data_IF_904389321996
#
_entry.id   IF_904389321996
#
_cell.length_a   1.000
_cell.length_b   1.000
_cell.length_c   1.000
_cell.angle_alpha   90.00
_cell.angle_beta   90.00
_cell.angle_gamma   90.00
#
_symmetry.space_group_name_H-M   'P 1'
#
loop_
_entity.id
_entity.type
_entity.pdbx_description
1 polymer ?
#
# COMPACT_ATOMS: atom_id res chain seq x y z
N UNK A 1 2.80 12.14 6.41
CA UNK A 1 4.19 11.99 5.96
C UNK A 1 3.74 11.93 4.48
N UNK A 2 5.02 12.02 3.89
CA UNK A 2 6.05 12.88 2.62
C UNK A 2 6.11 12.19 1.57
N UNK A 3 5.81 11.96 0.54
CA UNK A 3 6.14 10.75 -0.55
C UNK A 3 8.28 10.84 -1.04
N UNK A 4 8.71 10.02 -1.13
CA UNK A 4 9.72 9.81 -1.00
C UNK A 4 10.54 10.89 -2.08
N UNK A 5 9.46 10.54 -3.49
CA UNK A 5 9.64 11.31 -4.53
C UNK A 5 9.59 12.55 -4.58
N UNK A 6 10.82 13.51 -5.07
CA UNK A 6 10.34 15.21 -4.68
C UNK A 6 9.22 15.36 -5.48
N UNK A 7 9.26 14.84 -7.52
CA UNK A 7 8.49 15.28 -8.17
C UNK A 7 7.00 15.10 -8.05
N UNK A 8 6.69 14.15 -6.73
CA UNK A 8 5.71 14.00 -6.32
C UNK A 8 5.58 14.90 -4.89
N UNK A 9 6.26 15.26 -4.13
CA UNK A 9 5.89 16.06 -3.13
C UNK A 9 5.30 17.31 -3.82
N UNK A 10 6.73 17.81 -4.70
CA UNK A 10 5.58 19.11 -5.86
C UNK A 10 4.41 19.11 -6.24
N UNK A 11 4.28 18.09 -6.40
CA UNK A 11 2.92 17.98 -7.75
C UNK A 11 2.07 17.79 -6.26
N UNK A 12 2.31 17.32 -5.04
CA UNK A 12 1.10 17.25 -4.03
C UNK A 12 0.74 18.56 -3.62
N UNK A 13 1.61 19.39 -3.48
CA UNK A 13 1.80 20.70 -2.79
C UNK A 13 1.10 21.47 -3.29
N UNK A 14 1.37 21.56 -4.99
CA UNK A 14 0.56 22.38 -6.37
C UNK A 14 -0.71 22.07 -6.18
N UNK A 15 -1.38 20.87 -6.14
CA UNK A 15 -2.71 20.31 -6.02
C UNK A 15 -3.36 21.21 -5.04
N UNK A 16 -2.42 20.79 -3.59
CA UNK A 16 -3.12 21.36 -2.93
C UNK A 16 -3.21 22.67 -2.77
N UNK A 17 -2.59 23.37 -3.10
CA UNK A 17 -2.78 25.24 -2.74
C UNK A 17 -4.12 25.48 -4.05
N UNK A 18 -4.19 24.38 -5.07
CA UNK A 18 -5.40 24.81 -5.72
C UNK A 18 -6.59 24.33 -5.69
N UNK A 19 -6.89 23.87 -4.48
CA UNK A 19 -8.30 23.43 -3.58
C UNK A 19 -8.72 24.63 -2.82
N UNK A 20 -9.71 24.49 -2.84
CA UNK A 20 -10.94 25.68 -1.51
C UNK A 20 -10.14 25.24 -0.21
N UNK A 21 -10.20 25.98 0.85
CA UNK A 21 -9.52 26.05 1.97
C UNK A 21 -9.99 24.55 2.89
N UNK A 22 -11.71 24.62 2.51
CA UNK A 22 -12.38 23.69 3.21
C UNK A 22 -12.22 22.06 2.47
N UNK A 23 -11.56 21.91 1.64
CA UNK A 23 -11.21 20.65 0.98
C UNK A 23 -9.66 20.11 1.25
N UNK A 24 -8.75 21.74 1.53
CA UNK A 24 -7.17 21.17 1.49
C UNK A 24 -7.13 20.14 2.36
N UNK A 25 -7.81 20.31 3.35
CA UNK A 25 -7.15 19.48 5.16
C UNK A 25 -7.76 17.73 4.91
N UNK A 26 -9.26 17.71 4.15
CA UNK A 26 -9.41 16.44 3.88
C UNK A 26 -8.05 15.81 2.59
N UNK A 27 -8.12 16.40 1.54
CA UNK A 27 -6.75 15.83 0.61
C UNK A 27 -5.84 16.00 1.16
N UNK A 28 -5.05 16.46 2.07
CA UNK A 28 -3.72 16.40 2.48
C UNK A 28 -3.81 15.27 3.61
N UNK A 29 -4.90 14.45 4.14
CA UNK A 29 -5.38 13.16 4.49
C UNK A 29 -5.41 12.26 4.12
N UNK A 30 -5.36 12.42 2.85
CA UNK A 30 -5.91 11.15 2.27
C UNK A 30 -4.27 11.20 1.23
N UNK A 31 -3.65 11.97 1.14
CA UNK A 31 -2.37 11.86 1.01
C UNK A 31 -1.19 11.55 1.62
N UNK A 32 -1.38 12.24 2.82
CA UNK A 32 -0.04 11.47 3.78
C UNK A 32 -0.44 10.23 4.09
N UNK A 33 -2.09 9.47 4.08
CA UNK A 33 -2.18 7.78 4.09
C UNK A 33 -2.06 7.44 2.92
N UNK A 34 -1.88 7.82 1.48
CA UNK A 34 -1.89 7.31 0.43
C UNK A 34 -0.33 7.42 0.13
N UNK A 35 0.69 8.12 0.94
CA UNK A 35 2.38 8.08 0.81
C UNK A 35 2.57 6.95 2.19
N UNK A 36 2.15 7.18 3.26
CA UNK A 36 2.24 5.61 4.37
C UNK A 36 2.13 4.32 3.53
N UNK A 37 1.07 4.44 2.75
CA UNK A 37 0.37 3.20 2.17
C UNK A 37 1.78 2.90 0.97
N UNK A 38 2.19 3.64 0.24
CA UNK A 38 2.86 3.61 -1.01
C UNK A 38 4.77 2.93 -0.52
N UNK A 39 5.14 3.88 0.41
CA UNK A 39 5.92 3.38 1.57
C UNK A 39 6.17 2.06 1.83
N UNK A 40 4.95 1.54 2.70
CA UNK A 40 4.42 0.37 3.45
C UNK A 40 4.76 -0.51 1.75
N UNK A 41 4.37 -0.48 0.52
CA UNK A 41 4.56 -1.57 -0.61
C UNK A 41 5.93 -1.48 -1.11
N UNK A 42 6.73 -0.73 -1.01
CA UNK A 42 8.27 -0.17 -1.28
C UNK A 42 9.04 -1.05 -0.26
N UNK A 43 8.12 -1.44 0.53
CA UNK A 43 9.56 -2.44 1.91
C UNK A 43 9.40 -3.74 1.07
N UNK A 44 8.74 -4.25 0.05
CA UNK A 44 8.92 -5.57 -0.55
C UNK A 44 9.97 -5.78 -1.29
N UNK A 45 10.49 -4.12 -1.85
CA UNK A 45 11.11 -3.88 -2.98
C UNK A 45 12.43 -4.48 -2.96
N UNK A 46 13.52 -4.30 -1.29
CA UNK A 46 14.63 -4.57 -1.42
C UNK A 46 14.66 -6.68 -1.39
N UNK A 47 13.70 -7.43 -1.51
CA UNK A 47 13.90 -8.52 -1.12
C UNK A 47 14.39 -9.47 -2.40
N UNK A 48 15.04 -10.09 -2.01
CA UNK A 48 15.95 -10.83 -2.88
C UNK A 48 14.62 -11.83 -4.04
N UNK A 49 14.85 -11.70 -5.38
CA UNK A 49 14.75 -12.20 -6.28
C UNK A 49 14.01 -13.77 -6.29
N UNK A 50 14.87 -14.64 -5.99
CA UNK A 50 14.40 -16.13 -5.04
C UNK A 50 13.81 -15.98 -3.79
N UNK A 51 13.52 -15.41 -3.37
CA UNK A 51 12.85 -15.36 -1.92
C UNK A 51 11.46 -14.85 -2.57
N UNK A 52 11.28 -14.05 -3.21
CA UNK A 52 9.79 -13.73 -3.82
C UNK A 52 9.19 -14.06 -4.89
N UNK A 53 10.23 -14.76 -5.30
CA UNK A 53 9.83 -16.26 -6.35
C UNK A 53 9.20 -17.33 -5.36
N UNK A 54 9.63 -18.02 -4.49
CA UNK A 54 9.29 -18.51 -3.44
C UNK A 54 7.70 -18.54 -2.87
N UNK A 55 7.75 -17.11 -2.04
CA UNK A 55 6.41 -16.14 -2.21
C UNK A 55 5.64 -16.29 -2.60
N UNK A 56 5.90 -15.94 -3.89
CA UNK A 56 4.79 -15.75 -5.24
C UNK A 56 4.07 -17.09 -5.54
N UNK A 57 5.03 -18.47 -5.40
CA UNK A 57 4.34 -19.71 -5.64
C UNK A 57 3.54 -19.90 -4.18
N UNK A 58 3.99 -19.70 -2.99
CA UNK A 58 3.06 -20.25 -1.46
C UNK A 58 2.22 -19.07 -1.78
N UNK A 59 2.22 -17.75 -2.13
CA UNK A 59 0.74 -16.81 -2.61
C UNK A 59 -0.38 -17.31 -2.79
N UNK A 60 0.18 -17.95 -3.98
CA UNK A 60 -0.92 -18.49 -5.36
C UNK A 60 -1.35 -19.97 -4.56
N UNK A 61 -1.00 -20.65 -3.49
CA UNK A 61 -1.70 -21.54 -2.80
C UNK A 61 -2.72 -21.15 -2.17
N UNK A 62 -2.67 -20.03 -1.54
CA UNK A 62 -3.23 -19.31 -0.28
C UNK A 62 -4.66 -18.74 -1.28
N UNK A 63 -4.25 -18.65 -2.23
CA UNK A 63 -5.47 -17.38 -3.17
C UNK A 63 -6.58 -18.30 -3.44
N UNK A 64 -7.38 -17.51 -3.86
CA UNK A 64 -8.99 -18.81 -3.85
C UNK A 64 -8.72 -19.43 -5.33
N UNK A 65 -9.31 -20.75 -6.16
CA UNK A 65 -9.07 -21.11 -7.01
C UNK A 65 -8.65 -20.46 -8.34
N UNK A 66 -10.01 -19.68 -8.85
CA UNK A 66 -9.90 -18.64 -10.18
C UNK A 66 -9.25 -17.17 -9.80
N UNK A 67 -8.68 -16.85 -8.57
CA UNK A 67 -7.91 -16.09 -8.51
C UNK A 67 -6.47 -16.30 -8.47
N UNK A 68 -5.85 -17.68 -8.14
CA UNK A 68 -4.82 -18.17 -8.46
C UNK A 68 -4.60 -18.48 -10.06
N UNK A 69 -5.83 -19.12 -10.53
CA UNK A 69 -5.27 -19.21 -11.81
C UNK A 69 -5.12 -18.07 -12.96
N UNK A 70 -5.91 -16.68 -12.96
CA UNK A 70 -5.96 -15.41 -13.08
C UNK A 70 -4.08 -14.82 -12.91
N UNK A 71 -3.56 -15.36 -11.39
CA UNK A 71 -2.36 -14.64 -10.92
C UNK A 71 -1.42 -15.67 -11.66
N UNK A 72 -1.60 -17.01 -12.21
CA UNK A 72 -0.54 -17.39 -12.50
C UNK A 72 -0.04 -17.80 -14.39
N UNK A 73 -1.39 -16.93 -14.45
CA UNK A 73 -1.35 -16.24 -16.09
C UNK A 73 -0.90 -14.99 -16.42
N UNK A 74 -0.78 -14.13 -14.98
CA UNK A 74 -0.14 -13.04 -15.50
C UNK A 74 1.08 -13.38 -15.36
N UNK A 75 1.72 -14.25 -14.23
CA UNK A 75 3.17 -14.73 -14.32
C UNK A 75 3.71 -13.73 -12.85
N UNK A 76 4.71 -14.03 -12.72
CA UNK A 76 5.86 -13.72 -11.14
C UNK A 76 6.46 -12.04 -11.86
N UNK A 77 6.87 -11.61 -13.04
CA UNK A 77 6.63 -10.54 -13.63
C UNK A 77 5.74 -9.28 -13.36
N UNK A 78 4.87 -9.76 -13.53
CA UNK A 78 3.48 -8.95 -13.35
C UNK A 78 2.66 -8.51 -12.11
N UNK A 79 2.97 -9.83 -11.30
CA UNK A 79 2.35 -9.86 -10.16
C UNK A 79 3.45 -9.38 -8.67
N UNK A 80 4.99 -9.11 -8.87
CA UNK A 80 6.04 -9.19 -8.32
C UNK A 80 5.63 -7.35 -7.52
N UNK A 81 4.98 -6.31 -8.41
CA UNK A 81 4.76 -5.58 -7.78
C UNK A 81 2.90 -4.91 -7.48
N UNK A 82 2.26 -6.19 -7.52
CA UNK A 82 1.13 -6.31 -7.46
C UNK A 82 0.53 -5.95 -5.77
N UNK A 83 -0.41 -4.60 -5.21
CA UNK A 83 -0.76 -4.47 -4.32
C UNK A 83 -0.72 -5.63 -3.08
N UNK A 84 -1.37 -6.66 -3.70
CA UNK A 84 -1.84 -7.91 -2.86
C UNK A 84 -0.58 -8.73 -2.95
N UNK A 85 0.33 -8.83 -3.38
CA UNK A 85 1.42 -9.51 -3.30
C UNK A 85 2.51 -8.82 -2.49
N UNK A 86 2.90 -7.32 -2.97
CA UNK A 86 3.95 -6.69 -1.99
C UNK A 86 3.36 -7.11 -0.81
N UNK A 87 2.54 -6.41 -0.11
CA UNK A 87 1.52 -6.76 0.89
C UNK A 87 1.67 -8.36 1.66
N UNK A 88 1.57 -9.26 0.82
CA UNK A 88 1.82 -10.55 1.29
C UNK A 88 3.21 -10.56 1.66
N UNK A 89 3.92 -10.13 0.69
CA UNK A 89 5.55 -10.37 1.00
C UNK A 89 6.21 -9.69 2.42
N UNK A 90 5.50 -8.42 2.42
CA UNK A 90 5.82 -7.71 3.51
C UNK A 90 5.06 -8.61 4.95
N UNK A 91 4.01 -9.16 4.57
CA UNK A 91 2.98 -9.64 6.28
C UNK A 91 4.16 -11.00 6.41
N UNK A 92 4.98 -11.52 5.38
CA UNK A 92 6.07 -12.94 5.63
C UNK A 92 7.42 -12.41 5.52
N UNK A 93 7.66 -10.68 6.16
CA UNK A 93 9.09 -10.48 6.67
C UNK A 93 8.45 -9.43 8.33
N UNK A 94 7.43 -10.02 8.85
CA UNK A 94 6.63 -9.34 9.78
C UNK A 94 6.76 -8.14 9.80
N UNK A 95 5.78 -7.40 8.76
CA UNK A 95 5.50 -5.68 8.12
C UNK A 95 4.48 -6.14 7.82
N UNK A 96 3.61 -6.00 9.11
CA UNK A 96 2.00 -5.67 9.32
C UNK A 96 2.01 -4.62 8.87
N UNK A 97 0.98 -4.37 7.80
CA UNK A 97 0.10 -3.39 7.74
C UNK A 97 -0.62 -2.46 8.61
N UNK A 98 -0.97 -3.06 9.08
CA UNK A 98 -1.90 -2.15 10.08
C UNK A 98 -0.99 -1.67 11.63
N UNK A 99 0.04 -2.28 11.85
CA UNK A 99 1.25 -1.73 12.64
C UNK A 99 1.90 -0.72 12.16
N UNK A 100 2.73 -0.63 10.56
CA UNK A 100 2.76 0.32 9.65
C UNK A 100 2.31 1.37 9.68
N UNK A 101 1.02 1.28 9.56
CA UNK A 101 -0.11 2.78 9.42
C UNK A 101 -0.20 3.38 10.80
N UNK A 102 -0.01 2.31 11.50
CA UNK A 102 -0.32 3.03 13.22
C UNK A 102 1.19 3.69 13.77
N UNK A 103 2.29 3.20 12.87
CA UNK A 103 3.71 3.91 13.36
C UNK A 103 4.01 4.94 12.96
N UNK A 104 3.25 5.13 11.68
CA UNK A 104 3.64 6.16 10.41
C UNK A 104 2.60 7.13 10.22
N UNK A 105 1.57 7.39 11.16
CA UNK A 105 0.29 8.17 10.36
C UNK A 105 0.03 8.88 11.86
N UNK A 106 -0.40 10.00 11.60
CA UNK A 106 -0.67 11.02 13.20
C UNK A 106 -2.40 10.12 13.29
N UNK A 107 -2.02 10.33 14.80
CA UNK A 107 -3.46 9.11 15.47
C UNK A 107 -4.78 9.47 14.92
N UNK A 108 -4.97 11.12 14.21
CA UNK A 108 -6.42 11.28 13.38
C UNK A 108 -6.66 11.02 12.11
N UNK A 109 -5.20 10.45 11.47
CA UNK A 109 -5.01 10.17 9.98
C UNK A 109 -5.56 8.76 10.43
N UNK A 110 -4.79 8.13 11.20
CA UNK A 110 -4.66 6.37 11.31
C UNK A 110 -6.18 5.76 11.97
N UNK A 111 -6.94 6.82 12.44
CA UNK A 111 -8.24 6.49 13.06
C UNK A 111 -8.98 6.75 12.27
N UNK A 112 -8.72 7.74 10.84
CA UNK A 112 -9.99 7.84 9.78
C UNK A 112 -9.59 6.55 8.50
N UNK A 113 -8.09 6.11 8.59
CA UNK A 113 -7.67 5.48 7.34
C UNK A 113 -8.45 3.85 8.05
N UNK A 114 -8.69 3.53 9.18
CA UNK A 114 -9.02 2.32 9.82
C UNK A 114 -11.00 2.57 9.51
N UNK A 115 -11.50 3.75 10.04
CA UNK A 115 -12.86 3.68 9.49
C UNK A 115 -13.26 3.40 8.11
N UNK A 116 -12.46 3.99 7.23
CA UNK A 116 -12.41 3.49 6.09
C UNK A 116 -12.10 2.11 5.85
N UNK A 117 -11.05 1.32 6.14
CA UNK A 117 -11.21 0.03 5.96
C UNK A 117 -12.00 -0.62 6.49
N UNK A 118 -12.51 -0.35 7.96
CA UNK A 118 -13.96 -1.24 8.13
C UNK A 118 -15.14 -0.89 7.31
N UNK A 119 -15.40 0.46 6.33
CA UNK A 119 -16.43 0.10 5.93
C UNK A 119 -16.32 -0.26 4.11
N UNK A 120 -15.40 -0.72 3.91
CA UNK A 120 -14.49 -1.03 2.80
C UNK A 120 -15.02 -2.88 2.67
N UNK A 121 -14.61 -3.61 3.72
CA UNK A 121 -14.77 -5.21 4.33
C UNK A 121 -13.79 -5.40 4.17
N UNK A 122 -12.48 -4.53 3.65
CA UNK A 122 -10.77 -4.76 3.61
C UNK A 122 -10.18 -3.75 4.01
N UNK A 123 -8.82 -4.12 4.34
CA UNK A 123 -7.75 -2.83 4.48
C UNK A 123 -7.71 -2.38 3.38
N UNK A 124 -8.10 -0.91 2.88
CA UNK A 124 -8.70 -0.14 1.84
C UNK A 124 -6.72 -0.09 1.20
N UNK A 125 -6.17 -0.69 0.51
CA UNK A 125 -4.68 -0.95 0.08
C UNK A 125 -4.00 -2.04 0.55
#
# INVERSE_FOLDING_TARGET
MEHPNSKCRIAQAEYLSRLPEEERENKARDIRIGNASYIYHQQAVPIQENRLIMYYKEWLEGLPPNISRHMRMLGFEACKTMIPFTRYVNERNDIGMRDWMQEHLSPSDFNYWQELSKKAGSPTF
#
